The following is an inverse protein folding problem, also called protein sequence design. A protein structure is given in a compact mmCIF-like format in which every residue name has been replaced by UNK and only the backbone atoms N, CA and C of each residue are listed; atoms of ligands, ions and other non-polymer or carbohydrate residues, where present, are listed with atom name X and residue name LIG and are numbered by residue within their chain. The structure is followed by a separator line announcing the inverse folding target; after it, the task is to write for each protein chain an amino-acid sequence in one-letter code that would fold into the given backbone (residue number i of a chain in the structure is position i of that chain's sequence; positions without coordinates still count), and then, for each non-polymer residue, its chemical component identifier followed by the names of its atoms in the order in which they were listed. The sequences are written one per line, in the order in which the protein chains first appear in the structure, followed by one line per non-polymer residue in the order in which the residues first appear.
data_IF_231673706497
#
_entry.id   IF_231673706497
#
_cell.length_a   1.000
_cell.length_b   1.000
_cell.length_c   1.000
_cell.angle_alpha   90.00
_cell.angle_beta   90.00
_cell.angle_gamma   90.00
#
_symmetry.space_group_name_H-M   'P 1'
#
loop_
_entity.id
_entity.type
_entity.pdbx_description
1 polymer ?
#
# COMPACT_ATOMS: atom_id res chain seq x y z
N UNK A 1 -14.94 3.49 -2.91
CA UNK A 1 -13.90 4.67 -2.37
C UNK A 1 -13.87 4.58 -1.17
N UNK A 2 -14.55 4.73 -0.19
CA UNK A 2 -14.38 4.40 1.13
C UNK A 2 -13.97 2.47 1.56
N UNK A 3 -14.66 2.20 0.61
CA UNK A 3 -14.00 0.78 0.33
C UNK A 3 -12.71 -0.07 0.52
N UNK A 4 -12.13 0.95 -0.12
CA UNK A 4 -10.37 0.71 -0.32
C UNK A 4 -9.78 1.11 0.62
N UNK A 5 -10.02 2.40 1.43
CA UNK A 5 -9.48 1.84 3.02
C UNK A 5 -9.65 1.42 3.90
N UNK A 6 -10.60 0.91 4.30
CA UNK A 6 -11.24 -0.43 4.63
C UNK A 6 -10.02 -1.08 4.87
N UNK A 7 -10.13 -2.03 3.47
CA UNK A 7 -9.84 -2.79 2.79
C UNK A 7 -7.94 -2.98 2.84
N UNK A 8 -7.19 -1.76 2.55
CA UNK A 8 -6.08 -1.24 2.91
C UNK A 8 -5.86 -1.42 4.48
N UNK A 9 -6.95 -0.75 5.39
CA UNK A 9 -6.96 -1.61 7.02
C UNK A 9 -6.25 -2.77 6.94
N UNK A 10 -7.17 -3.61 6.23
CA UNK A 10 -7.61 -5.01 7.38
C UNK A 10 -5.86 -5.62 6.22
N UNK A 11 -5.44 -5.31 5.83
CA UNK A 11 -3.93 -5.93 5.18
C UNK A 11 -3.46 -5.56 5.72
N UNK A 12 -2.91 -4.18 6.38
CA UNK A 12 -1.81 -3.75 6.92
C UNK A 12 -1.90 -4.45 8.32
N UNK A 13 -2.95 -4.49 8.96
CA UNK A 13 -3.05 -5.52 10.35
C UNK A 13 -3.25 -6.86 10.26
N UNK A 14 -3.17 -7.68 9.29
CA UNK A 14 -2.75 -9.00 8.61
C UNK A 14 -1.02 -9.24 8.48
N UNK A 15 -0.87 -8.00 7.51
CA UNK A 15 0.81 -7.50 7.63
C UNK A 15 1.56 -7.52 9.11
N UNK A 16 1.15 -7.23 10.01
CA UNK A 16 1.85 -6.77 11.44
C UNK A 16 1.35 -8.17 12.17
N UNK A 17 0.23 -8.95 12.02
CA UNK A 17 0.62 -10.27 12.60
C UNK A 17 1.38 -10.86 12.01
N UNK A 18 1.63 -11.28 10.65
CA UNK A 18 1.94 -11.90 9.99
C UNK A 18 4.18 -11.82 9.89
N UNK A 19 4.48 -10.30 10.06
CA UNK A 19 5.87 -9.39 10.83
C UNK A 19 5.96 -10.58 12.42
N UNK A 20 4.66 -10.27 13.41
CA UNK A 20 5.28 -10.89 14.53
C UNK A 20 5.29 -12.42 14.60
N UNK A 21 4.76 -13.09 13.73
CA UNK A 21 4.71 -14.78 13.40
C UNK A 21 5.98 -15.04 12.93
N UNK A 22 6.81 -13.87 12.04
CA UNK A 22 8.28 -13.98 11.95
C UNK A 22 7.91 -14.59 9.98
N UNK A 23 6.35 -14.61 9.15
CA UNK A 23 6.33 -15.00 8.06
C UNK A 23 6.50 -13.64 6.95
N UNK A 24 7.74 -13.70 6.83
CA UNK A 24 8.07 -12.56 6.22
C UNK A 24 7.73 -12.65 4.61
N UNK A 25 7.63 -13.47 4.10
CA UNK A 25 7.33 -13.57 2.82
C UNK A 25 5.38 -12.99 2.49
N UNK A 26 4.98 -13.61 3.69
CA UNK A 26 3.55 -13.18 3.80
C UNK A 26 3.39 -11.97 4.14
N UNK A 27 3.86 -11.18 5.18
CA UNK A 27 3.87 -9.92 5.79
C UNK A 27 4.65 -8.77 4.52
N UNK A 28 5.32 -9.11 3.74
CA UNK A 28 5.71 -8.57 2.53
C UNK A 28 4.13 -8.27 1.67
N UNK A 29 3.96 -9.84 1.15
CA UNK A 29 3.21 -9.57 0.17
C UNK A 29 1.74 -8.91 0.69
N UNK A 30 0.98 -9.05 1.89
CA UNK A 30 0.02 -8.19 2.31
C UNK A 30 0.20 -6.69 2.81
N UNK A 31 1.35 -6.37 2.92
CA UNK A 31 2.06 -4.94 3.19
C UNK A 31 2.06 -4.37 1.67
N UNK A 32 2.47 -4.59 0.69
CA UNK A 32 2.04 -4.49 -0.66
C UNK A 32 0.64 -4.27 -1.29
N UNK A 33 0.01 -4.86 -0.90
CA UNK A 33 -1.47 -5.18 -1.06
C UNK A 33 -2.04 -4.14 -0.46
N UNK A 34 -1.62 -3.77 1.59
CA UNK A 34 -2.00 -2.92 1.55
C UNK A 34 -1.97 -1.31 0.91
N UNK A 35 -0.82 -1.29 1.02
CA UNK A 35 0.23 0.39 0.03
C UNK A 35 -0.66 0.07 -1.26
N UNK A 36 -1.57 -0.37 -2.30
CA UNK A 36 -1.81 -0.51 -3.39
C UNK A 36 -3.37 -0.42 -3.31
N UNK A 37 -4.18 -0.76 -2.10
CA UNK A 37 -5.46 -0.23 -1.83
C UNK A 37 -5.59 1.53 -0.97
N UNK A 38 -4.17 1.57 -0.34
CA UNK A 38 -4.18 2.98 0.59
C UNK A 38 -4.46 4.25 -1.02
N UNK A 39 -3.22 3.26 -2.63
CA UNK A 39 -3.39 4.33 -3.17
C UNK A 39 -4.41 4.81 -3.84
N UNK A 40 -5.69 3.34 -4.35
CA UNK A 40 -6.74 3.75 -4.75
C UNK A 40 -7.67 4.66 -3.86
N UNK A 41 -8.02 4.11 -2.78
CA UNK A 41 -8.25 5.32 -1.65
C UNK A 41 -7.99 6.51 -1.95
N UNK A 42 -7.09 7.30 -1.82
CA UNK A 42 -6.42 8.38 -2.09
C UNK A 42 -6.38 8.96 -3.65
N UNK A 43 -6.58 7.76 -4.64
CA UNK A 43 -6.45 8.39 -6.25
C UNK A 43 -8.28 8.75 -6.25
N UNK A 44 -8.72 7.90 -5.69
CA UNK A 44 -10.14 7.97 -5.45
C UNK A 44 -10.73 9.15 -5.24
N UNK A 45 -10.26 9.41 -3.54
CA UNK A 45 -10.39 10.87 -3.09
C UNK A 45 -10.14 12.03 -3.50
N UNK A 46 -9.27 11.95 -4.41
CA UNK A 46 -8.61 13.22 -4.73
C UNK A 46 -9.04 13.80 -6.52
N UNK A 47 -9.08 12.14 -6.95
CA UNK A 47 -9.20 13.11 -8.32
C UNK A 47 -10.55 12.05 -9.26
N UNK A 48 -11.11 11.03 -8.24
CA UNK A 48 -12.19 10.75 -8.68
C UNK A 48 -11.96 9.14 -9.73
N UNK A 49 -10.78 9.12 -9.43
CA UNK A 49 -10.31 8.17 -10.67
C UNK A 49 -9.54 6.70 -9.54
N UNK A 50 -9.07 5.37 -10.14
CA UNK A 50 -8.13 5.00 -9.69
C UNK A 50 -7.58 3.62 -10.60
N UNK A 51 -6.56 3.11 -10.49
CA UNK A 51 -5.98 2.37 -11.29
C UNK A 51 -6.85 1.16 -11.86
N UNK A 52 -6.85 0.78 -13.19
CA UNK A 52 -7.71 0.06 -13.24
C UNK A 52 -6.81 -1.31 -14.12
N UNK A 53 -5.83 -1.93 -13.04
CA UNK A 53 -5.11 -2.96 -13.70
C UNK A 53 -4.04 -3.41 -13.07
N UNK A 54 -3.12 -4.38 -13.49
CA UNK A 54 -2.02 -4.70 -12.76
C UNK A 54 -0.95 -3.97 -12.64
N UNK A 55 -0.33 -3.16 -13.99
CA UNK A 55 0.42 -2.48 -13.72
C UNK A 55 0.86 -1.41 -12.92
N UNK A 56 1.81 -1.36 -12.08
CA UNK A 56 2.39 -0.35 -11.20
C UNK A 56 2.51 0.50 -11.50
N UNK A 57 3.14 1.13 -12.77
CA UNK A 57 2.71 1.98 -13.38
C UNK A 57 1.97 3.40 -13.52
N UNK A 58 0.57 2.25 -13.83
CA UNK A 58 -0.45 3.40 -13.89
C UNK A 58 -0.50 3.91 -12.25
N UNK A 59 -0.48 3.16 -11.29
CA UNK A 59 -0.82 3.60 -10.00
C UNK A 59 0.20 4.93 -9.48
N UNK A 60 1.59 4.51 -10.22
CA UNK A 60 2.48 5.81 -9.37
C UNK A 60 1.65 7.19 -9.79
N UNK A 61 1.76 6.90 -11.74
CA UNK A 61 1.15 8.21 -12.48
C UNK A 61 -0.21 8.74 -11.90
N UNK A 62 -1.09 8.24 -11.39
CA UNK A 62 -2.07 8.45 -10.39
C UNK A 62 -2.21 8.92 -9.43
N UNK A 63 -1.16 8.66 -8.56
CA UNK A 63 -0.81 9.47 -6.89
C UNK A 63 0.30 10.89 -7.49
N UNK A 64 0.61 10.75 -8.63
CA UNK A 64 1.65 11.95 -8.54
C UNK A 64 0.55 13.42 -8.95
N UNK A 65 -0.80 12.92 -9.81
CA UNK A 65 -1.48 14.00 -9.73
C UNK A 65 -2.66 14.02 -8.30
N UNK A 66 -2.81 13.34 -7.51
CA UNK A 66 -3.22 13.43 -6.63
C UNK A 66 -2.75 14.08 -4.97
N UNK A 67 -2.27 15.24 -5.57
CA UNK A 67 -1.44 16.39 -4.96
C UNK A 67 -0.76 16.05 -3.52
N UNK A 68 -0.43 16.48 -2.55
CA UNK A 68 0.58 16.24 -1.13
C UNK A 68 0.12 14.60 -0.73
N UNK A 69 -1.01 14.46 -0.89
CA UNK A 69 -1.84 12.89 0.17
C UNK A 69 -0.96 11.97 -0.99
N UNK A 70 -1.30 11.87 -2.05
CA UNK A 70 -0.74 11.27 -3.45
C UNK A 70 0.91 11.34 -3.35
N UNK A 71 1.41 12.19 -3.77
CA UNK A 71 2.80 11.70 -3.32
C UNK A 71 3.28 11.14 -1.93
N UNK A 72 2.87 11.42 -0.79
CA UNK A 72 3.05 11.01 0.34
C UNK A 72 3.48 9.26 0.20
N UNK A 73 1.94 8.73 -0.68
CA UNK A 73 1.85 7.29 -0.77
C UNK A 73 2.71 6.92 -1.50
N UNK A 74 2.86 7.65 -3.31
CA UNK A 74 3.87 7.30 -4.08
C UNK A 74 4.92 6.92 -3.78
N UNK A 75 5.43 8.04 -2.83
CA UNK A 75 6.79 8.06 -3.15
C UNK A 75 7.26 6.29 -1.68
N UNK A 76 5.86 5.93 -1.12
CA UNK A 76 6.29 4.64 -0.35
C UNK A 76 6.62 3.13 -1.32
N UNK A 77 5.02 3.71 -2.21
CA UNK A 77 4.80 2.60 -2.92
C UNK A 77 5.51 1.95 -3.78
N UNK A 78 6.26 3.22 -4.42
CA UNK A 78 7.47 3.10 -5.00
C UNK A 78 8.62 2.19 -4.62
N UNK A 79 8.57 2.11 -3.72
CA UNK A 79 9.73 1.53 -2.40
C UNK A 79 9.55 -0.18 -2.15
N UNK A 80 8.04 -0.33 -2.49
CA UNK A 80 7.14 -1.83 -1.89
C UNK A 80 7.54 -2.52 -3.39
N UNK A 81 6.90 -1.46 -4.44
CA UNK A 81 7.01 -2.53 -5.78
C UNK A 81 8.01 -3.24 -6.32
N UNK A 82 8.81 -2.94 -6.18
CA UNK A 82 10.04 -4.02 -6.53
C UNK A 82 10.33 -5.40 -5.49
N UNK A 83 9.41 -4.95 -4.31
CA UNK A 83 9.52 -6.15 -3.52
C UNK A 83 8.15 -7.26 -4.16
N UNK A 84 7.14 -7.03 -5.04
CA UNK A 84 6.46 -7.85 -5.28
C UNK A 84 6.80 -8.79 -6.62
N UNK A 85 7.52 -8.39 -7.47
CA UNK A 85 8.49 -9.54 -7.93
C UNK A 85 9.12 -10.78 -7.04
N UNK A 86 9.73 -10.06 -6.13
CA UNK A 86 10.56 -11.13 -5.55
C UNK A 86 9.73 -11.87 -4.38
N UNK A 87 8.82 -11.04 -3.56
CA UNK A 87 7.59 -12.31 -2.67
C UNK A 87 6.65 -12.84 -3.41
N UNK A 88 6.22 -12.92 -4.79
CA UNK A 88 5.37 -13.73 -5.58
C UNK A 88 5.79 -14.34 -6.25
N UNK A 89 7.11 -14.31 -7.05
CA UNK A 89 7.59 -14.85 -7.72
C UNK A 89 9.40 -15.64 -7.89
N UNK A 90 9.98 -15.31 -6.35
CA UNK A 90 10.96 -15.84 -6.58
C UNK A 90 11.13 -16.69 -5.42
N UNK A 91 11.43 -18.29 -4.77
CA UNK A 91 11.30 -18.92 -3.75
C UNK A 91 12.43 -18.09 -2.88
N UNK A 92 13.09 -17.27 -3.17
CA UNK A 92 14.00 -16.75 -2.02
C UNK A 92 13.35 -16.02 -0.75
N UNK A 93 13.66 -16.33 0.28
CA UNK A 93 13.58 -16.03 1.39
C UNK A 93 13.77 -14.30 1.75
N UNK A 94 12.48 -14.14 2.25
CA UNK A 94 12.37 -12.00 2.78
C UNK A 94 13.35 -12.01 3.66
N UNK A 95 14.28 -11.25 3.72
CA UNK A 95 14.94 -11.39 5.31
C UNK A 95 14.16 -10.06 6.15
N UNK A 96 14.07 -10.74 7.28
CA UNK A 96 12.74 -9.75 8.59
C UNK A 96 13.76 -8.71 8.56
N UNK A 97 14.19 -7.74 8.23
CA UNK A 97 14.48 -6.20 7.85
C UNK A 97 14.16 -5.73 6.90
N UNK A 98 14.11 -6.53 5.46
CA UNK A 98 13.08 -6.34 4.54
C UNK A 98 11.45 -6.13 4.56
N UNK A 99 11.02 -7.16 5.20
CA UNK A 99 10.08 -7.47 5.64
C UNK A 99 9.23 -6.20 6.81
N UNK A 100 9.71 -5.81 7.69
CA UNK A 100 9.75 -4.94 8.36
C UNK A 100 9.21 -3.54 7.71
N UNK A 101 10.58 -3.01 7.01
CA UNK A 101 10.47 -1.91 6.41
C UNK A 101 9.23 -1.90 5.05
N UNK A 102 9.07 -2.92 4.48
CA UNK A 102 7.67 -3.43 4.18
C UNK A 102 6.59 -2.65 4.77
N UNK A 103 6.05 -3.60 6.35
CA UNK A 103 4.98 -3.17 6.90
C UNK A 103 5.12 -1.98 7.36
N UNK A 104 6.28 -1.22 8.26
CA UNK A 104 6.39 0.33 8.02
C UNK A 104 5.91 1.35 7.15
N UNK A 105 6.58 1.16 5.78
CA UNK A 105 6.15 1.20 4.41
C UNK A 105 4.18 1.78 4.07
N UNK A 106 3.95 0.59 4.32
CA UNK A 106 2.34 0.58 4.08
C UNK A 106 1.51 1.20 5.09
N UNK A 107 1.93 0.99 6.51
CA UNK A 107 1.28 1.62 7.55
C UNK A 107 1.31 3.07 7.56
N UNK A 108 2.19 3.55 6.98
CA UNK A 108 2.26 5.34 6.28
C UNK A 108 1.43 5.65 5.32
N UNK A 109 1.15 4.39 4.31
CA UNK A 109 0.61 4.62 3.14
C UNK A 109 -0.95 4.83 3.51
N UNK A 110 -1.51 3.46 5.03
CA UNK A 110 -2.94 3.37 5.14
C UNK A 110 -3.17 4.81 5.68
N UNK A 111 -2.18 4.91 6.65
CA UNK A 111 -2.15 6.56 7.60
C UNK A 111 -3.08 7.66 6.51
N UNK A 112 -2.37 7.70 5.40
CA UNK A 112 -2.45 8.86 4.45
C UNK A 112 -4.29 8.32 3.62
N UNK A 113 -4.32 7.32 3.60
CA UNK A 113 -5.81 6.77 2.76
C UNK A 113 -7.04 7.51 4.00
N UNK A 114 -6.40 6.97 5.49
CA UNK A 114 -7.56 6.93 6.27
C UNK A 114 -7.77 8.58 6.78
N UNK A 115 -6.95 9.28 6.30
CA UNK A 115 -6.82 10.92 6.89
C UNK A 115 -7.55 11.21 4.95
N UNK A 116 -7.32 10.99 4.24
CA UNK A 116 -8.54 11.60 3.14
C UNK A 116 -10.18 11.19 2.80
N UNK A 117 -9.98 9.60 3.91
CA UNK A 117 -11.56 9.24 3.73
C UNK A 117 -12.13 10.05 4.93
N UNK A 118 -11.60 10.03 6.21
CA UNK A 118 -12.41 11.28 7.30
C UNK A 118 -12.82 12.68 6.88
N UNK A 119 -11.70 13.39 6.30
CA UNK A 119 -12.05 14.48 5.35
C UNK A 119 -13.19 14.72 4.39
N UNK A 120 -13.64 13.29 4.06
CA UNK A 120 -15.00 13.06 2.94
C UNK A 120 -16.04 13.43 3.80
N UNK A 121 -16.06 13.13 5.29
CA UNK A 121 -17.43 12.98 6.26
C UNK A 121 -17.73 14.34 6.83
N UNK A 122 -16.83 14.80 6.67
CA UNK A 122 -16.85 16.86 7.63
C UNK A 122 -17.48 17.19 6.17
#
# INVERSE_FOLDING_TARGET
MRAYAGKAQEYVDAAVSEIEAERFIAATSLAIHAAINAADAVCGARLGERAAGEAHDQVLALLSRAGKDGLAVEKELRRLLPLKTKAEYEPDDVAGGVATKAVERAQRCVTVARNVGSLMEA
#
